data_IF_564902825320
#
_entry.id   IF_564902825320
#
_cell.length_a   1.000
_cell.length_b   1.000
_cell.length_c   1.000
_cell.angle_alpha   90.00
_cell.angle_beta   90.00
_cell.angle_gamma   90.00
#
_symmetry.space_group_name_H-M   'P 1'
#
loop_
_entity.id
_entity.type
_entity.pdbx_description
1 polymer ?
#
# COMPACT_ATOMS: atom_id res chain seq x y z
N UNK A 1 -17.24 17.14 4.89
CA UNK A 1 -15.74 17.71 4.87
C UNK A 1 -14.40 17.45 3.96
N UNK A 2 -14.13 17.91 2.99
CA UNK A 2 -13.38 17.62 1.92
C UNK A 2 -12.38 16.13 2.26
N UNK A 3 -12.82 15.08 1.88
CA UNK A 3 -12.35 14.25 1.65
C UNK A 3 -10.93 13.69 0.38
N UNK A 4 -11.16 14.86 -0.07
CA UNK A 4 -9.61 14.78 -1.34
C UNK A 4 -8.94 15.00 -0.87
N UNK A 5 -8.29 15.60 0.41
CA UNK A 5 -7.22 16.14 1.23
C UNK A 5 -6.60 14.85 1.80
N UNK A 6 -7.46 14.43 1.79
CA UNK A 6 -7.42 12.59 2.94
C UNK A 6 -6.75 11.43 1.94
N UNK A 7 -7.80 11.51 0.79
CA UNK A 7 -7.34 10.38 -0.61
C UNK A 7 -5.81 10.57 -1.12
N UNK A 8 -5.47 11.52 -1.00
CA UNK A 8 -4.44 12.21 -1.64
C UNK A 8 -3.39 11.64 -0.75
N UNK A 9 -3.33 12.37 0.72
CA UNK A 9 -2.43 11.71 1.54
C UNK A 9 -2.30 10.29 1.76
N UNK A 10 -3.51 9.66 1.96
CA UNK A 10 -3.34 8.37 2.38
C UNK A 10 -2.40 7.95 0.86
N UNK A 11 -2.89 7.94 -0.47
CA UNK A 11 -1.98 7.52 -1.91
C UNK A 11 -0.62 8.03 -1.24
N UNK A 12 -0.15 9.06 -0.89
CA UNK A 12 1.43 9.47 -1.00
C UNK A 12 1.87 9.08 -0.03
N UNK A 13 1.15 8.84 1.22
CA UNK A 13 2.04 7.93 2.51
C UNK A 13 1.97 6.31 2.16
N UNK A 14 1.17 5.64 1.60
CA UNK A 14 1.27 4.31 0.81
C UNK A 14 2.57 4.14 0.06
N UNK A 15 2.32 4.87 -0.89
CA UNK A 15 3.48 5.03 -2.29
C UNK A 15 4.43 5.62 -1.39
N UNK A 16 5.07 5.81 -0.36
CA UNK A 16 6.22 6.34 0.31
C UNK A 16 6.48 4.79 1.03
N UNK A 17 5.46 4.27 2.30
CA UNK A 17 5.93 3.40 2.46
C UNK A 17 6.36 2.09 1.85
N UNK A 18 5.66 1.73 0.90
CA UNK A 18 6.05 0.95 -0.41
C UNK A 18 7.45 0.58 -0.74
N UNK A 19 7.69 1.90 -1.04
CA UNK A 19 8.95 2.14 -1.87
C UNK A 19 9.98 2.22 -0.45
N UNK A 20 9.67 2.64 0.51
CA UNK A 20 10.91 2.03 1.45
C UNK A 20 10.88 0.71 2.54
N UNK A 21 9.83 0.37 1.97
CA UNK A 21 9.45 -1.16 2.82
C UNK A 21 8.85 -1.22 4.14
N UNK A 22 8.82 -0.38 4.14
CA UNK A 22 8.25 0.02 5.84
C UNK A 22 6.68 -0.93 6.51
N UNK A 23 6.18 -1.90 5.37
CA UNK A 23 5.12 -2.47 5.80
C UNK A 23 4.61 -3.34 6.87
N UNK A 24 6.06 -4.34 7.35
CA UNK A 24 5.71 -4.62 9.09
C UNK A 24 5.78 -3.87 10.01
N UNK A 25 6.42 -2.23 9.86
CA UNK A 25 6.04 -1.47 10.74
C UNK A 25 4.59 -0.81 10.86
N UNK A 26 3.94 -0.80 9.81
CA UNK A 26 2.84 -0.23 9.28
C UNK A 26 1.29 -1.05 10.00
N UNK A 27 1.96 -2.29 9.93
CA UNK A 27 1.19 -3.57 9.95
C UNK A 27 1.35 -3.79 11.73
N UNK A 28 2.11 -3.24 12.19
CA UNK A 28 2.82 -3.27 13.72
C UNK A 28 2.16 -2.32 14.40
N UNK A 29 1.97 -0.85 13.66
CA UNK A 29 1.16 0.00 14.42
C UNK A 29 -0.12 0.01 13.78
N UNK A 30 -0.88 -1.04 13.82
CA UNK A 30 -2.42 -1.72 13.12
C UNK A 30 -2.65 -0.19 12.09
N UNK A 31 -2.34 0.01 11.40
CA UNK A 31 -2.52 1.44 10.69
C UNK A 31 -3.42 0.64 9.64
N UNK A 32 -4.92 0.25 9.24
CA UNK A 32 -4.48 -0.79 8.64
C UNK A 32 -5.60 0.16 7.43
N UNK A 33 -5.84 1.11 7.52
CA UNK A 33 -6.25 2.14 6.37
C UNK A 33 -5.37 2.01 5.62
N UNK A 34 -3.73 2.52 6.21
CA UNK A 34 -2.70 2.31 5.13
C UNK A 34 -2.32 1.47 4.81
N UNK A 35 -2.74 0.62 5.31
CA UNK A 35 -1.98 -1.44 5.05
C UNK A 35 -3.24 -1.68 3.94
N UNK A 36 -4.12 -1.15 3.74
CA UNK A 36 -5.08 -1.08 2.84
C UNK A 36 -4.27 -0.25 1.53
N UNK A 37 -4.20 0.51 1.99
CA UNK A 37 -3.87 1.06 0.78
C UNK A 37 -2.45 0.95 -0.15
N UNK A 38 -1.35 0.08 1.02
CA UNK A 38 -0.28 0.02 0.48
C UNK A 38 -0.42 -1.51 -0.66
N UNK A 39 -1.61 -2.26 0.22
CA UNK A 39 -1.99 -3.43 -0.97
C UNK A 39 -2.52 -3.29 -2.19
N UNK A 40 -3.04 -2.37 -1.67
CA UNK A 40 -3.88 -1.59 -3.23
C UNK A 40 -2.90 -1.26 -4.38
N UNK A 41 -1.89 -0.31 -4.03
CA UNK A 41 -0.52 0.06 -5.08
C UNK A 41 0.00 -1.13 -4.92
N UNK A 42 0.85 -2.34 -4.19
CA UNK A 42 1.33 -3.38 -4.73
C UNK A 42 0.56 -4.08 -5.54
N UNK A 43 -0.97 -4.64 -5.47
CA UNK A 43 -1.56 -5.33 -6.25
C UNK A 43 -1.80 -4.47 -7.83
N UNK A 44 -1.97 -3.13 -7.84
CA UNK A 44 -1.86 -2.33 -8.85
C UNK A 44 -0.40 -2.21 -9.70
N UNK A 45 0.78 -2.64 -9.06
CA UNK A 45 1.85 -2.45 -9.98
C UNK A 45 2.24 -0.81 -10.11
N UNK A 46 3.38 -0.16 -10.84
CA UNK A 46 3.71 0.54 -11.13
C UNK A 46 2.98 1.17 -12.44
N UNK A 47 2.26 1.97 -12.36
CA UNK A 47 1.52 2.48 -13.80
C UNK A 47 2.20 3.06 -15.16
N UNK A 48 2.03 2.23 -16.21
CA UNK A 48 3.11 2.41 -17.36
C UNK A 48 3.69 3.61 -17.75
N UNK A 49 2.85 4.40 -17.95
CA UNK A 49 2.72 6.20 -18.16
C UNK A 49 3.90 6.28 -17.77
N UNK A 50 4.30 6.23 -16.44
CA UNK A 50 5.86 6.53 -15.55
C UNK A 50 6.70 5.94 -16.10
N UNK A 51 7.03 5.29 -16.72
CA UNK A 51 7.91 4.28 -17.62
C UNK A 51 8.19 5.85 -18.70
N UNK A 52 7.55 6.37 -18.79
CA UNK A 52 7.79 7.39 -20.05
C UNK A 52 7.67 8.87 -19.23
N UNK A 53 7.50 9.15 -18.08
CA UNK A 53 7.29 10.54 -17.79
C UNK A 53 8.29 10.65 -16.60
N UNK A 54 8.30 9.00 -15.61
CA UNK A 54 9.32 9.80 -14.52
C UNK A 54 9.78 8.12 -14.51
N UNK A 55 10.98 7.61 -15.69
CA UNK A 55 11.50 5.84 -15.41
C UNK A 55 11.94 5.89 -13.76
N UNK A 56 12.45 6.72 -13.24
CA UNK A 56 13.45 6.50 -11.53
C UNK A 56 12.15 6.28 -11.01
N UNK A 57 10.89 6.40 -11.12
CA UNK A 57 9.89 6.47 -10.13
C UNK A 57 9.48 5.23 -10.45
N UNK A 58 8.83 4.90 -11.46
CA UNK A 58 8.83 3.38 -12.11
C UNK A 58 9.47 2.14 -11.80
N UNK A 59 10.75 1.99 -12.25
CA UNK A 59 11.82 1.27 -11.59
C UNK A 59 11.59 0.84 -10.26
N UNK A 60 11.26 2.07 -9.37
CA UNK A 60 11.71 2.07 -7.90
C UNK A 60 10.22 1.43 -7.36
N UNK A 61 9.35 1.80 -7.57
CA UNK A 61 8.30 0.68 -7.65
C UNK A 61 7.97 -0.40 -7.67
N UNK A 62 8.19 -0.83 -9.33
CA UNK A 62 8.18 -1.95 -9.82
C UNK A 62 9.19 -2.88 -8.53
N UNK A 63 10.57 -2.37 -8.12
CA UNK A 63 11.50 -3.17 -7.60
C UNK A 63 10.41 -3.24 -6.09
N UNK A 64 10.06 -2.05 -5.54
CA UNK A 64 9.24 -2.24 -4.10
C UNK A 64 7.99 -3.36 -4.32
N UNK A 65 7.66 -3.40 -5.48
CA UNK A 65 6.38 -4.34 -5.20
C UNK A 65 7.25 -5.78 -5.19
N UNK A 66 7.97 -5.95 -5.93
CA UNK A 66 9.13 -7.14 -6.42
C UNK A 66 9.39 -7.58 -4.35
N UNK A 67 10.12 -6.87 -4.13
CA UNK A 67 10.15 -6.70 -2.60
C UNK A 67 9.25 -7.41 -1.64
N UNK A 68 7.86 -6.48 -2.22
CA UNK A 68 6.58 -7.07 -1.23
C UNK A 68 5.62 -8.40 -1.07
N UNK A 69 6.09 -8.67 -2.49
CA UNK A 69 5.50 -10.46 -2.90
C UNK A 69 6.84 -11.29 -2.18
N UNK A 70 8.13 -10.80 -2.47
CA UNK A 70 9.15 -11.77 -1.82
C UNK A 70 9.38 -12.00 -0.74
N UNK A 71 9.08 -10.63 0.66
CA UNK A 71 9.20 -10.73 1.61
C UNK A 71 7.69 -11.59 2.38
N UNK A 72 6.90 -12.16 1.62
CA UNK A 72 5.57 -12.86 2.29
C UNK A 72 4.62 -12.02 2.24
N UNK A 73 4.59 -10.53 1.51
CA UNK A 73 3.57 -9.97 1.63
C UNK A 73 2.16 -9.94 0.48
N UNK A 74 2.46 -11.15 -0.31
CA UNK A 74 1.54 -11.77 -1.30
C UNK A 74 0.45 -11.79 -0.99
N UNK A 75 0.02 -12.23 0.13
CA UNK A 75 -1.05 -12.54 0.71
C UNK A 75 -2.34 -11.64 1.43
N UNK A 76 -1.22 -10.66 1.64
CA UNK A 76 -1.70 -9.36 2.35
C UNK A 76 -2.24 -8.48 1.64
N UNK A 77 -3.72 -8.43 0.85
CA UNK A 77 -4.63 -7.67 -0.57
C UNK A 77 -5.49 -6.86 0.38
N UNK A 78 -6.12 -6.14 -0.06
CA UNK A 78 -6.80 -4.96 0.36
C UNK A 78 -7.99 -5.83 0.67
N UNK A 79 -8.41 -6.65 0.05
CA UNK A 79 -9.50 -7.31 0.62
C UNK A 79 -9.21 -8.25 1.97
N UNK A 80 -8.48 -8.80 2.17
CA UNK A 80 -8.22 -9.33 3.20
C UNK A 80 -7.72 -8.25 4.59
N UNK A 81 -7.20 -7.24 4.43
CA UNK A 81 -7.05 -5.68 5.24
C UNK A 81 -8.15 -5.58 5.45
N UNK A 82 -9.28 -5.41 4.53
CA UNK A 82 -10.88 -5.46 5.38
C UNK A 82 -11.36 -6.13 6.30
N UNK A 83 -10.99 -7.50 5.81
CA UNK A 83 -11.69 -8.58 6.29
C UNK A 83 -11.23 -8.68 8.01
N UNK A 84 -9.57 -8.34 7.94
CA UNK A 84 -8.84 -8.09 9.86
C UNK A 84 -10.25 -6.79 10.35
N UNK A 85 -10.38 -5.59 9.49
CA UNK A 85 -10.66 -4.66 10.21
C UNK A 85 -12.41 -5.28 10.48
N UNK A 86 -13.19 -5.52 9.93
CA UNK A 86 -14.54 -6.06 9.89
C UNK A 86 -14.26 -7.17 11.50
N UNK A 87 -13.40 -7.72 11.44
CA UNK A 87 -13.40 -8.87 12.40
C UNK A 87 -13.13 -8.15 13.95
N UNK A 88 -12.27 -7.41 14.13
CA UNK A 88 -11.84 -6.28 15.03
C UNK A 88 -13.21 -5.38 15.40
N UNK A 89 -13.84 -4.92 14.87
CA UNK A 89 -15.20 -4.23 14.74
C UNK A 89 -16.20 -4.64 15.10
N UNK A 90 -16.68 -6.48 15.06
CA UNK A 90 -17.35 -7.22 15.70
C UNK A 90 -17.31 -7.90 16.85
N UNK A 91 -15.61 -7.47 17.40
CA UNK A 91 -15.62 -8.22 18.33
C UNK A 91 -14.67 -7.30 19.58
N UNK A 92 -16.10 -6.29 19.65
CA UNK A 92 -15.62 -5.07 20.44
C UNK A 92 -16.54 -4.99 21.29
#
# INVERSE_FOLDING_TARGET
>A
MNNANDSRTLYVNALDALLKGEIAKVAQERNFTLLKEIARLAKQDAPVDLAATDPSLYMSWRAAVTRYHLSGWTEMTPERVSKIMQSLDSGG
#
